data_IF_438321847619
#
_entry.id   IF_438321847619
#
_cell.length_a   1.000
_cell.length_b   1.000
_cell.length_c   1.000
_cell.angle_alpha   90.00
_cell.angle_beta   90.00
_cell.angle_gamma   90.00
#
_symmetry.space_group_name_H-M   'P 1'
#
loop_
_entity.id
_entity.type
_entity.pdbx_description
1 polymer ?
#
# COMPACT_ATOMS: atom_id res chain seq x y z
N UNK A 1 -8.65 -28.79 19.83
CA UNK A 1 -7.23 -28.55 19.47
C UNK A 1 -7.51 -28.65 17.44
N UNK A 2 -7.21 -27.54 17.06
CA UNK A 2 -6.70 -27.51 15.44
C UNK A 2 -6.04 -28.29 15.34
N UNK A 3 -6.28 -28.76 13.98
CA UNK A 3 -4.99 -30.09 13.29
C UNK A 3 -3.91 -29.24 13.05
N UNK A 4 -2.41 -29.31 13.10
CA UNK A 4 -1.35 -28.72 12.79
C UNK A 4 -0.82 -29.51 11.21
N UNK A 5 -1.16 -28.32 10.35
CA UNK A 5 -0.38 -28.88 9.18
C UNK A 5 1.17 -28.71 8.80
N UNK A 6 1.62 -30.45 8.58
CA UNK A 6 2.86 -31.06 8.86
C UNK A 6 3.58 -30.91 7.25
N UNK A 7 2.70 -31.11 6.59
CA UNK A 7 2.95 -31.16 5.23
C UNK A 7 3.20 -29.96 4.36
N UNK A 8 4.37 -29.76 3.49
CA UNK A 8 4.85 -28.64 2.51
C UNK A 8 3.73 -28.93 1.28
N UNK A 9 3.28 -30.13 0.98
CA UNK A 9 2.65 -30.61 0.12
C UNK A 9 0.80 -29.95 0.14
N UNK A 10 0.50 -29.57 1.55
CA UNK A 10 -0.64 -29.34 1.86
C UNK A 10 -1.30 -28.52 0.71
N UNK A 11 -2.95 -28.39 0.96
CA UNK A 11 -3.39 -27.23 -0.55
C UNK A 11 -3.39 -25.67 -0.22
N UNK A 12 -3.62 -25.72 1.66
CA UNK A 12 -3.81 -24.50 2.12
C UNK A 12 -2.24 -23.60 2.11
N UNK A 13 -1.13 -24.17 2.54
CA UNK A 13 0.37 -23.90 2.12
C UNK A 13 0.91 -23.77 1.01
N UNK A 14 0.22 -24.41 -0.35
CA UNK A 14 0.62 -24.16 -1.64
C UNK A 14 -0.54 -22.88 -2.12
N UNK A 15 -1.28 -22.84 -1.22
CA UNK A 15 -2.18 -21.77 -1.52
C UNK A 15 -1.92 -20.29 -0.86
N UNK A 16 -0.97 -19.95 0.14
CA UNK A 16 -0.18 -18.77 0.59
C UNK A 16 0.83 -19.09 0.16
N UNK A 17 1.70 -20.01 -0.31
CA UNK A 17 2.82 -19.66 -1.39
C UNK A 17 2.46 -19.12 -2.54
N UNK A 18 1.40 -19.28 -3.33
CA UNK A 18 0.74 -18.80 -4.37
C UNK A 18 1.00 -17.06 -4.23
N UNK A 19 0.55 -16.70 -3.33
CA UNK A 19 0.16 -15.45 -2.89
C UNK A 19 1.82 -13.90 -2.91
N UNK A 20 2.88 -15.39 -2.73
CA UNK A 20 3.79 -14.60 -3.24
C UNK A 20 4.07 -14.06 -4.38
N UNK A 21 3.39 -14.25 -5.60
CA UNK A 21 3.50 -13.95 -6.97
C UNK A 21 2.42 -12.68 -7.05
N UNK A 22 2.34 -12.32 -8.01
CA UNK A 22 1.41 -11.06 -8.78
C UNK A 22 0.48 -12.01 -9.60
N UNK A 23 0.14 -12.73 -10.00
CA UNK A 23 -0.41 -14.17 -10.81
C UNK A 23 -1.07 -14.48 -9.65
N UNK A 24 -0.83 -15.48 -8.80
CA UNK A 24 -1.54 -15.97 -7.79
C UNK A 24 -2.51 -15.29 -6.98
N UNK A 25 -1.85 -13.83 -6.26
CA UNK A 25 -2.67 -12.64 -5.98
C UNK A 25 -4.03 -12.86 -6.98
N UNK A 26 -4.08 -12.22 -7.71
CA UNK A 26 -4.67 -12.05 -8.70
C UNK A 26 -5.72 -12.78 -9.16
N UNK A 27 -5.62 -14.15 -8.97
CA UNK A 27 -6.29 -15.42 -9.43
C UNK A 27 -7.01 -15.37 -8.19
N UNK A 28 -6.48 -15.75 -7.05
CA UNK A 28 -7.43 -15.78 -5.47
C UNK A 28 -7.97 -14.78 -5.12
N UNK A 29 -8.35 -13.58 -5.76
CA UNK A 29 -8.53 -12.00 -4.99
C UNK A 29 -7.84 -11.88 -3.78
N UNK A 30 -6.75 -12.06 -3.38
CA UNK A 30 -5.86 -12.60 -1.91
C UNK A 30 -4.53 -11.76 -1.74
N UNK A 31 -4.29 -11.29 -0.88
CA UNK A 31 -2.83 -11.04 -0.40
C UNK A 31 -2.31 -11.48 1.33
N UNK A 32 -1.32 -11.40 1.64
CA UNK A 32 -0.93 -11.61 2.91
C UNK A 32 -0.40 -10.36 3.91
N UNK A 33 -0.54 -9.87 4.97
CA UNK A 33 0.78 -9.59 5.39
C UNK A 33 1.32 -10.17 6.69
N UNK A 34 2.38 -10.06 6.97
CA UNK A 34 3.20 -10.74 7.47
C UNK A 34 3.47 -10.12 9.24
N UNK A 35 3.79 -10.59 10.16
CA UNK A 35 4.56 -10.04 11.52
C UNK A 35 3.10 -9.69 12.33
N UNK A 36 3.96 -9.93 13.10
CA UNK A 36 3.00 -9.70 14.62
C UNK A 36 1.97 -8.08 14.91
N UNK A 37 2.95 -7.14 14.76
CA UNK A 37 2.45 -5.86 14.93
C UNK A 37 0.89 -5.67 13.58
N UNK A 38 1.53 -6.09 12.21
CA UNK A 38 0.15 -5.52 11.61
C UNK A 38 -0.80 -6.80 11.26
N UNK A 39 -0.66 -8.00 12.10
CA UNK A 39 -1.80 -8.91 12.52
C UNK A 39 -2.20 -8.88 13.13
N UNK A 40 -1.75 -8.04 14.61
CA UNK A 40 -2.41 -7.51 15.76
C UNK A 40 -3.81 -6.27 15.25
N UNK A 41 -2.97 -5.45 14.56
CA UNK A 41 -3.93 -4.52 13.73
C UNK A 41 -5.12 -5.14 13.34
N UNK A 42 -5.32 -5.67 12.33
CA UNK A 42 -5.97 -6.77 11.22
C UNK A 42 -7.11 -7.23 12.41
N UNK A 43 -6.61 -8.22 13.31
CA UNK A 43 -7.26 -8.40 13.80
C UNK A 43 -8.25 -7.64 15.51
N UNK A 44 -7.77 -6.38 15.53
CA UNK A 44 -8.56 -5.32 16.12
C UNK A 44 -9.34 -4.66 15.46
N UNK A 45 -8.85 -4.21 13.72
CA UNK A 45 -9.88 -4.09 13.02
C UNK A 45 -10.93 -5.30 12.20
N UNK A 46 -10.59 -5.84 12.40
CA UNK A 46 -11.81 -7.14 12.03
C UNK A 46 -13.10 -6.72 11.54
N UNK A 47 -14.01 -6.73 11.05
CA UNK A 47 -15.19 -5.74 10.93
C UNK A 47 -14.93 -4.57 10.16
N UNK A 48 -13.98 -3.86 9.83
CA UNK A 48 -13.71 -3.24 8.72
C UNK A 48 -12.56 -3.72 7.33
N UNK A 49 -12.49 -4.94 7.51
CA UNK A 49 -11.19 -5.58 6.91
C UNK A 49 -11.68 -6.99 6.29
N UNK A 50 -11.14 -7.68 5.00
CA UNK A 50 -11.78 -8.61 4.67
C UNK A 50 -11.03 -10.25 4.92
N UNK A 51 -10.78 -9.85 6.47
CA UNK A 51 -10.10 -11.35 6.97
C UNK A 51 -10.67 -12.66 6.48
N UNK A 52 -9.84 -13.13 5.50
CA UNK A 52 -9.91 -14.36 5.29
C UNK A 52 -9.86 -15.72 6.31
N UNK A 53 -8.53 -15.90 6.66
CA UNK A 53 -7.94 -15.85 7.39
C UNK A 53 -6.62 -16.17 8.29
N UNK A 54 -6.27 -16.50 9.42
CA UNK A 54 -4.82 -16.07 10.31
C UNK A 54 -4.25 -17.78 10.05
N UNK A 55 -2.90 -17.49 9.42
CA UNK A 55 -1.88 -18.83 9.66
C UNK A 55 -0.80 -18.33 10.58
N UNK A 56 -0.61 -19.64 11.66
CA UNK A 56 0.72 -19.24 12.35
C UNK A 56 1.34 -20.37 12.76
N UNK A 57 2.28 -20.50 13.29
CA UNK A 57 3.21 -21.19 13.71
C UNK A 57 3.26 -21.18 15.34
N UNK A 58 2.83 -21.69 16.25
CA UNK A 58 2.53 -21.75 17.15
C UNK A 58 4.26 -21.85 18.11
N UNK A 59 5.18 -22.64 17.50
CA UNK A 59 6.25 -23.18 17.70
C UNK A 59 7.25 -22.18 17.52
N UNK A 60 6.96 -20.78 16.68
CA UNK A 60 7.66 -19.51 15.95
C UNK A 60 7.23 -18.70 17.13
N UNK A 61 6.22 -18.57 17.13
CA UNK A 61 5.27 -17.37 18.13
C UNK A 61 5.41 -17.12 19.44
N UNK A 62 5.79 -18.52 20.14
CA UNK A 62 6.16 -18.63 21.43
C UNK A 62 7.63 -18.33 21.91
N UNK A 63 8.32 -18.28 20.94
CA UNK A 63 10.29 -17.32 21.22
C UNK A 63 10.27 -16.65 20.46
N UNK A 64 9.32 -15.53 19.41
CA UNK A 64 9.39 -14.10 19.37
C UNK A 64 8.95 -13.03 20.28
N UNK A 65 9.28 -12.03 20.49
CA UNK A 65 8.86 -11.22 21.56
C UNK A 65 7.06 -10.61 20.80
N UNK A 66 6.18 -10.52 21.73
CA UNK A 66 4.60 -10.69 21.87
C UNK A 66 3.73 -11.62 20.94
N UNK A 67 4.77 -12.86 21.03
CA UNK A 67 3.73 -14.10 20.29
C UNK A 67 3.07 -14.57 21.20
N UNK A 68 3.32 -14.56 22.44
CA UNK A 68 2.46 -15.61 23.52
C UNK A 68 1.08 -14.45 23.55
N UNK A 69 1.07 -13.36 23.64
CA UNK A 69 0.18 -12.04 23.80
C UNK A 69 -0.93 -12.44 22.44
N UNK A 70 -0.16 -12.62 21.05
CA UNK A 70 -1.03 -12.59 19.60
C UNK A 70 -1.66 -14.22 20.11
N UNK A 71 -1.20 -14.95 20.19
CA UNK A 71 -1.37 -16.42 20.52
C UNK A 71 -3.17 -16.24 21.14
N UNK A 72 -3.09 -15.80 22.51
CA UNK A 72 -4.14 -15.86 22.83
C UNK A 72 -5.29 -15.01 22.76
N UNK A 73 -4.60 -14.14 21.13
CA UNK A 73 -5.54 -13.07 20.47
C UNK A 73 -6.30 -13.73 18.89
N UNK A 74 -5.62 -14.91 18.53
CA UNK A 74 -5.94 -16.25 17.74
C UNK A 74 -6.55 -16.82 18.62
N UNK A 75 -6.58 -17.66 19.51
CA UNK A 75 -7.62 -18.13 19.78
C UNK A 75 -8.97 -18.13 19.94
N UNK A 76 -8.68 -16.56 19.94
CA UNK A 76 -10.69 -16.07 19.61
C UNK A 76 -10.80 -16.19 18.52
N UNK A 77 -10.29 -16.41 17.25
CA UNK A 77 -10.74 -15.99 15.85
C UNK A 77 -10.78 -17.71 15.33
N UNK A 78 -12.24 -17.56 14.46
CA UNK A 78 -12.54 -18.23 14.25
C UNK A 78 -11.93 -19.20 12.84
N UNK A 79 -11.61 -18.19 12.01
CA UNK A 79 -10.87 -18.99 10.78
C UNK A 79 -9.22 -18.54 10.72
N UNK A 80 -8.28 -19.69 11.59
CA UNK A 80 -7.04 -19.76 12.06
C UNK A 80 -6.72 -20.89 11.10
N UNK A 81 -5.44 -20.91 10.57
CA UNK A 81 -4.54 -22.50 10.36
C UNK A 81 -3.30 -22.50 11.25
N UNK A 82 -3.12 -23.49 11.38
CA UNK A 82 -1.86 -23.71 12.17
C UNK A 82 -1.27 -24.94 11.36
N UNK A 83 0.20 -24.44 11.15
CA UNK A 83 1.53 -24.78 10.58
C UNK A 83 2.68 -25.10 11.96
N UNK A 84 3.17 -26.45 11.37
CA UNK A 84 4.31 -26.12 12.51
C UNK A 84 5.24 -25.39 11.76
N UNK A 85 6.54 -25.35 12.11
CA UNK A 85 7.80 -24.39 11.90
C UNK A 85 8.43 -24.71 11.05
N UNK A 86 8.42 -26.18 10.56
CA UNK A 86 8.94 -26.41 8.91
C UNK A 86 8.21 -25.56 7.80
N UNK A 87 7.18 -26.32 8.14
CA UNK A 87 6.15 -25.99 6.83
C UNK A 87 6.09 -24.02 7.19
N UNK A 88 5.60 -23.17 8.28
CA UNK A 88 5.39 -22.38 8.06
C UNK A 88 7.08 -21.52 7.25
N UNK A 89 8.01 -21.53 8.17
CA UNK A 89 8.95 -20.87 7.01
C UNK A 89 9.20 -21.03 5.23
N UNK A 90 8.36 -21.73 4.68
CA UNK A 90 8.17 -21.81 3.34
C UNK A 90 6.77 -21.07 2.98
N UNK A 91 6.10 -21.03 3.72
CA UNK A 91 4.89 -19.85 3.06
C UNK A 91 5.72 -18.67 2.84
N UNK A 92 6.30 -18.05 2.91
CA UNK A 92 7.01 -16.75 3.06
C UNK A 92 7.93 -16.57 2.43
N UNK A 93 8.18 -15.29 1.70
CA UNK A 93 9.87 -15.14 1.38
C UNK A 93 10.98 -14.23 2.53
N UNK A 94 10.06 -14.60 3.57
CA UNK A 94 11.03 -13.74 5.28
C UNK A 94 11.96 -15.06 5.43
N UNK A 95 12.99 -14.18 4.93
CA UNK A 95 14.57 -15.00 6.19
C UNK A 95 14.06 -15.38 7.25
N UNK A 96 13.29 -14.56 8.13
CA UNK A 96 13.22 -14.60 9.70
C UNK A 96 11.83 -14.49 10.04
N UNK A 97 10.87 -15.39 9.78
CA UNK A 97 9.29 -15.43 9.65
C UNK A 97 8.85 -15.04 11.34
N UNK A 98 8.01 -14.38 11.86
CA UNK A 98 7.41 -13.98 13.04
C UNK A 98 6.68 -15.16 13.19
N UNK A 99 6.53 -16.31 12.58
CA UNK A 99 5.73 -17.26 12.83
C UNK A 99 3.86 -16.71 12.24
N UNK A 100 3.48 -15.78 12.22
CA UNK A 100 2.28 -15.34 11.71
C UNK A 100 2.03 -14.38 10.69
N UNK A 101 0.86 -14.90 9.94
CA UNK A 101 0.66 -13.91 8.75
C UNK A 101 -1.23 -14.05 8.52
N UNK A 102 -1.68 -12.89 7.72
CA UNK A 102 -3.13 -12.72 7.88
C UNK A 102 -2.86 -12.83 5.98
N UNK A 103 -4.15 -13.34 5.79
CA UNK A 103 -4.28 -13.55 4.57
C UNK A 103 -5.97 -12.20 4.63
N UNK A 104 -5.83 -11.86 3.39
CA UNK A 104 -6.66 -10.55 3.36
C UNK A 104 -7.30 -10.92 1.88
N UNK A 105 -8.36 -10.58 1.47
CA UNK A 105 -9.47 -10.25 0.21
C UNK A 105 -8.90 -9.12 -0.32
N UNK A 106 -9.00 -8.81 -1.65
CA UNK A 106 -9.17 -7.64 -2.13
C UNK A 106 -10.56 -6.74 -2.05
N UNK A 107 -10.76 -5.70 -1.66
CA UNK A 107 -11.53 -4.63 -1.57
C UNK A 107 -11.62 -4.22 -2.88
N UNK A 108 -12.91 -4.41 -3.33
CA UNK A 108 -13.43 -4.44 -5.08
C UNK A 108 -14.39 -2.91 -5.14
N UNK A 109 -14.16 -2.18 -3.97
CA UNK A 109 -14.73 -0.82 -4.43
C UNK A 109 -13.84 -0.07 -4.85
N UNK A 110 -15.03 0.53 -6.50
CA UNK A 110 -14.25 1.29 -7.37
C UNK A 110 -14.86 2.83 -6.78
N UNK A 111 -15.30 2.91 -5.37
CA UNK A 111 -15.84 4.03 -5.21
C UNK A 111 -14.59 5.34 -4.80
N UNK A 112 -14.87 6.86 -5.53
CA UNK A 112 -13.69 7.79 -5.06
C UNK A 112 -14.10 8.52 -4.27
N UNK A 113 -13.53 8.61 -3.39
CA UNK A 113 -14.13 9.20 -2.06
C UNK A 113 -14.01 11.11 -2.57
N UNK A 114 -15.24 11.41 -2.26
CA UNK A 114 -15.26 12.75 -3.18
C UNK A 114 -15.29 14.27 -2.14
N UNK A 115 -14.36 13.66 -0.73
CA UNK A 115 -13.84 15.07 -0.15
C UNK A 115 -13.03 15.16 0.29
N UNK A 116 -11.78 14.11 -0.22
CA UNK A 116 -10.86 14.37 0.64
C UNK A 116 -9.45 14.21 -0.47
N UNK A 117 -8.70 14.60 -0.55
CA UNK A 117 -7.34 14.67 -1.77
C UNK A 117 -6.85 13.02 -1.70
N UNK A 118 -6.72 13.18 -2.91
CA UNK A 118 -5.92 12.36 -3.49
C UNK A 118 -4.95 11.77 -4.47
N UNK A 119 -3.89 11.10 -3.72
CA UNK A 119 -2.86 11.14 -4.49
C UNK A 119 -2.79 9.76 -5.59
N UNK A 120 -2.35 10.60 -6.37
CA UNK A 120 -2.29 9.24 -8.60
C UNK A 120 -0.64 9.16 -8.40
N UNK A 121 -0.37 7.75 -8.76
CA UNK A 121 1.01 7.16 -8.66
C UNK A 121 1.14 7.40 -10.71
N UNK A 122 1.48 7.91 -10.67
CA UNK A 122 1.62 7.62 -12.23
C UNK A 122 2.89 6.44 -12.88
N UNK A 123 3.06 5.30 -13.20
CA UNK A 123 3.76 4.67 -13.39
C UNK A 123 5.38 4.36 -12.24
N UNK A 124 4.92 4.69 -11.06
CA UNK A 124 6.02 4.26 -10.19
C UNK A 124 6.19 3.23 -9.83
N UNK A 125 7.25 2.79 -9.76
CA UNK A 125 7.88 1.40 -10.54
C UNK A 125 8.89 0.59 -9.26
N UNK A 126 9.54 1.67 -8.80
CA UNK A 126 10.35 0.94 -7.20
C UNK A 126 9.26 0.93 -6.07
N UNK A 127 9.36 -0.65 -5.76
CA UNK A 127 9.16 -1.21 -4.85
C UNK A 127 9.22 -0.76 -3.29
N UNK A 128 10.50 -0.21 -3.11
CA UNK A 128 10.81 0.60 -1.96
C UNK A 128 9.90 1.92 -2.13
N UNK A 129 9.76 2.69 -2.96
CA UNK A 129 8.97 3.96 -2.80
C UNK A 129 7.93 3.85 -2.71
N UNK A 130 7.26 2.77 -3.56
CA UNK A 130 5.51 2.66 -3.21
C UNK A 130 5.18 2.56 -1.72
N UNK A 131 5.86 1.70 -0.89
CA UNK A 131 6.11 1.23 0.71
C UNK A 131 6.32 2.58 1.30
N UNK A 132 7.51 3.74 1.02
CA UNK A 132 7.24 4.99 1.17
C UNK A 132 6.48 5.76 0.99
N UNK A 133 5.49 5.59 -0.03
CA UNK A 133 4.54 7.17 -0.44
C UNK A 133 3.44 6.75 0.21
N UNK A 134 2.75 4.94 0.28
CA UNK A 134 1.78 4.89 1.54
C UNK A 134 2.17 5.28 2.60
N UNK A 135 2.83 4.87 3.12
CA UNK A 135 3.17 5.44 4.87
C UNK A 135 3.12 6.51 4.43
N UNK A 136 3.67 7.60 3.60
CA UNK A 136 3.49 9.15 3.60
C UNK A 136 1.83 9.46 3.58
N UNK A 137 1.67 8.64 2.91
CA UNK A 137 0.12 8.91 2.54
C UNK A 137 -1.15 9.03 3.85
N UNK A 138 -1.15 8.15 4.89
CA UNK A 138 -1.21 7.83 5.52
C UNK A 138 -1.09 8.67 6.70
N UNK A 139 0.21 8.87 7.08
CA UNK A 139 0.97 10.07 7.83
C UNK A 139 -0.17 11.22 7.91
N UNK A 140 -0.26 11.74 6.40
CA UNK A 140 -0.24 12.96 6.23
C UNK A 140 -2.30 13.41 5.74
N UNK A 141 -2.87 12.16 6.20
CA UNK A 141 -4.42 11.79 6.11
C UNK A 141 -5.15 11.74 4.36
N UNK A 142 -3.96 11.52 3.75
CA UNK A 142 -4.42 10.94 2.25
C UNK A 142 -5.02 9.32 2.53
N UNK A 143 -6.52 9.49 2.31
CA UNK A 143 -6.95 8.43 2.26
C UNK A 143 -7.41 7.50 1.12
N UNK A 144 -7.18 8.10 -0.05
CA UNK A 144 -7.21 7.22 -1.73
C UNK A 144 -5.65 7.77 -2.40
N UNK A 145 -5.23 6.71 -3.12
CA UNK A 145 -4.32 6.21 -3.80
C UNK A 145 -4.71 5.39 -4.88
N UNK A 146 -4.72 6.50 -6.11
CA UNK A 146 -4.99 5.84 -7.19
C UNK A 146 -3.58 5.40 -7.92
N UNK A 147 -3.20 4.04 -8.57
CA UNK A 147 -2.34 4.25 -9.25
C UNK A 147 -2.37 3.86 -10.85
N UNK A 148 -1.97 4.47 -11.54
CA UNK A 148 -2.18 4.31 -13.43
C UNK A 148 -1.55 2.90 -13.96
N UNK A 149 -2.00 2.43 -14.90
CA UNK A 149 -1.70 1.33 -15.41
C UNK A 149 0.31 1.45 -15.73
N UNK A 150 1.24 0.28 -15.37
CA UNK A 150 2.55 0.63 -15.25
C UNK A 150 2.81 0.56 -14.03
N UNK A 151 2.44 1.29 -12.91
CA UNK A 151 2.57 1.50 -11.36
C UNK A 151 2.71 -0.25 -11.09
N UNK A 152 3.75 -0.17 -10.48
CA UNK A 152 3.93 -1.89 -9.29
C UNK A 152 3.30 -2.34 -8.72
N UNK A 153 3.32 -3.58 -8.48
CA UNK A 153 2.08 -3.91 -7.87
C UNK A 153 2.55 -3.76 -6.10
N UNK A 154 1.48 -3.16 -5.66
CA UNK A 154 1.27 -1.71 -3.77
C UNK A 154 1.10 -3.23 -3.18
N UNK A 155 0.29 -4.55 -3.72
CA UNK A 155 0.27 -6.22 -2.76
C UNK A 155 1.56 -7.15 -3.15
N UNK A 156 2.37 -6.49 -3.50
CA UNK A 156 3.72 -7.54 -3.83
C UNK A 156 4.26 -7.68 -2.19
N UNK A 157 4.69 -8.62 -1.56
CA UNK A 157 5.50 -8.79 0.23
C UNK A 157 6.03 -7.84 0.12
N UNK A 158 7.40 -7.32 -0.70
CA UNK A 158 8.24 -6.27 -0.58
C UNK A 158 7.31 -4.70 -0.07
N UNK A 159 6.29 -4.58 -0.73
CA UNK A 159 5.83 -3.39 -0.21
C UNK A 159 4.52 -3.14 0.40
N UNK A 160 4.46 -4.31 1.10
CA UNK A 160 3.55 -4.50 1.86
C UNK A 160 4.30 -4.70 3.02
N UNK A 161 5.30 -5.62 3.39
CA UNK A 161 6.17 -5.12 4.05
C UNK A 161 7.05 -3.66 4.98
N UNK A 162 6.98 -3.33 3.75
CA UNK A 162 7.43 -1.88 3.78
C UNK A 162 6.66 -0.28 4.07
N UNK A 163 5.16 -1.02 3.76
CA UNK A 163 3.72 -0.16 4.42
C UNK A 163 3.96 -0.34 6.10
N UNK A 164 4.64 -0.90 6.55
CA UNK A 164 4.53 -1.44 8.10
C UNK A 164 2.72 -0.74 8.20
N UNK A 165 1.70 -1.24 8.11
CA UNK A 165 0.54 -1.99 8.55
C UNK A 165 -0.30 -0.39 7.30
N UNK A 166 0.04 0.87 7.22
CA UNK A 166 -0.33 2.01 6.37
C UNK A 166 -1.30 1.27 5.59
N UNK A 167 -1.23 0.40 4.80
CA UNK A 167 -1.83 -0.48 3.90
C UNK A 167 -3.38 -0.89 3.91
N UNK A 168 -3.43 -0.89 5.17
CA UNK A 168 -5.04 -1.53 5.80
C UNK A 168 -5.83 -0.11 6.20
N UNK A 169 -5.35 1.16 5.74
CA UNK A 169 -5.97 2.12 6.20
C UNK A 169 -6.11 3.28 4.77
N UNK A 170 -5.54 2.89 3.98
CA UNK A 170 -5.76 3.50 3.09
C UNK A 170 -6.28 2.89 1.91
N UNK A 171 -7.30 3.62 0.67
CA UNK A 171 -8.16 3.10 -0.21
C UNK A 171 -7.20 2.98 -1.26
N UNK A 172 -6.80 2.01 -2.50
CA UNK A 172 -5.97 1.77 -3.28
C UNK A 172 -6.42 1.32 -4.70
N UNK A 173 -6.49 1.70 -5.45
CA UNK A 173 -7.33 1.51 -6.58
C UNK A 173 -6.22 1.70 -8.16
N UNK A 174 -6.43 0.64 -8.89
CA UNK A 174 -5.84 0.78 -10.02
C UNK A 174 -7.03 1.43 -11.57
N UNK A 175 -6.50 1.92 -11.94
CA UNK A 175 -7.02 2.66 -13.02
C UNK A 175 -6.38 2.48 -14.88
N UNK A 176 -7.01 1.85 -15.59
CA UNK A 176 -6.56 1.84 -16.82
C UNK A 176 -7.07 3.01 -17.65
N UNK A 177 -7.91 3.93 -17.28
CA UNK A 177 -8.51 5.23 -17.90
C UNK A 177 -8.46 6.13 -17.52
N UNK A 178 -7.91 7.40 -17.58
CA UNK A 178 -7.45 8.39 -17.28
C UNK A 178 -8.72 9.70 -17.37
N UNK A 179 -9.64 9.24 -18.08
CA UNK A 179 -11.15 10.03 -17.79
C UNK A 179 -11.64 10.22 -16.40
N UNK A 180 -11.71 8.53 -15.86
CA UNK A 180 -11.98 8.89 -14.39
C UNK A 180 -11.42 10.05 -13.33
N UNK A 181 -9.94 10.39 -13.57
CA UNK A 181 -9.65 11.57 -13.17
C UNK A 181 -9.75 12.99 -13.57
N UNK A 182 -10.34 12.91 -14.97
CA UNK A 182 -11.06 13.90 -15.42
C UNK A 182 -12.24 14.43 -15.08
N UNK A 183 -12.92 13.00 -14.68
CA UNK A 183 -14.71 13.34 -14.15
C UNK A 183 -14.61 13.55 -12.86
N UNK A 184 -13.45 13.70 -12.48
CA UNK A 184 -13.34 13.95 -10.98
C UNK A 184 -13.16 15.90 -10.54
N UNK A 185 -13.16 16.37 -11.76
CA UNK A 185 -12.84 17.97 -11.59
C UNK A 185 -14.45 18.39 -11.61
N UNK A 186 -15.40 17.43 -12.16
CA UNK A 186 -16.77 17.75 -11.95
C UNK A 186 -17.32 18.21 -10.55
N UNK A 187 -16.45 17.38 -9.57
CA UNK A 187 -16.56 17.37 -8.46
C UNK A 187 -15.55 18.37 -7.97
N UNK A 188 -14.97 19.31 -8.42
CA UNK A 188 -14.44 20.72 -8.03
C UNK A 188 -12.97 20.04 -7.15
N UNK A 189 -12.28 18.74 -7.86
CA UNK A 189 -11.00 18.36 -7.71
C UNK A 189 -10.05 19.49 -8.96
N UNK A 190 -9.24 19.52 -8.48
CA UNK A 190 -7.76 20.32 -8.86
C UNK A 190 -6.49 19.24 -9.17
N UNK A 191 -6.78 18.84 -10.35
CA UNK A 191 -5.12 17.88 -10.83
C UNK A 191 -4.49 18.64 -10.61
N UNK A 192 -2.78 18.43 -9.77
CA UNK A 192 -2.22 19.10 -9.34
C UNK A 192 -0.43 18.24 -10.32
N UNK A 193 -0.07 18.39 -10.88
CA UNK A 193 1.10 17.52 -12.04
C UNK A 193 2.30 17.68 -10.66
N UNK A 194 3.22 16.91 -10.11
CA UNK A 194 4.74 17.14 -10.19
C UNK A 194 5.69 16.92 -10.81
N UNK A 195 6.11 18.27 -11.52
CA UNK A 195 7.54 18.52 -12.65
C UNK A 195 8.37 19.23 -11.96
N UNK A 196 9.70 19.12 -12.50
CA UNK A 196 11.00 20.07 -12.77
C UNK A 196 11.18 21.51 -13.42
N UNK A 197 9.43 21.05 -14.44
CA UNK A 197 9.64 22.45 -15.52
C UNK A 197 9.49 23.75 -14.94
N UNK A 198 10.29 24.93 -15.87
CA UNK A 198 10.36 26.38 -14.91
C UNK A 198 9.04 27.02 -14.66
N UNK A 199 7.81 26.55 -15.62
CA UNK A 199 6.53 27.21 -15.45
C UNK A 199 5.93 26.37 -14.31
N UNK A 200 6.33 25.20 -13.67
CA UNK A 200 5.76 24.80 -12.20
C UNK A 200 5.95 25.97 -10.97
N UNK A 201 4.78 25.96 -10.20
CA UNK A 201 4.49 26.83 -9.19
C UNK A 201 5.72 26.38 -8.21
N UNK A 202 6.51 26.87 -7.29
CA UNK A 202 7.25 26.02 -6.04
C UNK A 202 6.11 25.93 -4.96
N UNK A 203 6.29 25.03 -4.36
CA UNK A 203 5.06 24.42 -3.14
C UNK A 203 4.84 25.43 -2.51
N UNK A 204 5.96 26.05 -2.25
CA UNK A 204 5.75 27.70 -1.17
C UNK A 204 5.03 28.57 -1.35
N UNK A 205 4.61 28.46 -2.31
CA UNK A 205 3.50 30.04 -3.20
C UNK A 205 2.40 29.50 -3.75
N UNK A 206 2.27 27.78 -3.83
CA UNK A 206 0.87 27.04 -4.65
C UNK A 206 -0.06 27.10 -3.21
N UNK A 207 -1.22 27.66 -3.82
CA UNK A 207 -2.51 27.61 -3.10
C UNK A 207 -2.70 26.03 -2.39
N UNK A 208 -2.50 25.40 -1.97
CA UNK A 208 -3.23 24.17 -1.72
C UNK A 208 -5.12 23.74 -1.78
N UNK A 209 -5.69 23.12 -2.43
CA UNK A 209 -7.07 23.14 -2.04
C UNK A 209 -7.57 21.58 -1.16
N UNK A 210 -8.53 22.03 -0.61
CA UNK A 210 -8.98 20.56 -0.17
C UNK A 210 -9.60 19.45 -1.20
N UNK A 211 -9.55 19.83 -2.45
CA UNK A 211 -10.17 19.11 -3.32
C UNK A 211 -9.00 18.96 -4.44
N UNK A 212 -7.65 18.27 -4.37
CA UNK A 212 -6.66 18.30 -5.15
C UNK A 212 -6.35 16.70 -4.94
N UNK A 213 -5.79 16.47 -6.66
CA UNK A 213 -5.69 15.43 -7.07
C UNK A 213 -3.93 15.59 -7.09
N UNK A 214 -2.69 14.79 -6.15
CA UNK A 214 -1.40 15.24 -6.56
C UNK A 214 -0.89 14.07 -7.21
N UNK A 215 -0.66 14.55 -8.32
CA UNK A 215 -0.12 13.53 -9.24
C UNK A 215 1.57 13.32 -9.05
N UNK A 216 2.14 12.40 -8.57
CA UNK A 216 3.85 11.95 -8.48
C UNK A 216 3.98 10.77 -10.28
N UNK A 217 4.66 11.42 -10.61
CA UNK A 217 5.62 10.69 -12.07
C UNK A 217 6.39 9.51 -12.05
N UNK A 218 6.52 8.95 -12.47
CA UNK A 218 8.18 7.59 -12.31
C UNK A 218 9.23 8.31 -12.47
N UNK A 219 10.16 7.51 -11.77
CA UNK A 219 10.98 7.90 -11.00
C UNK A 219 12.22 8.54 -12.19
N UNK A 220 12.15 7.67 -13.33
CA UNK A 220 13.36 8.51 -14.66
C UNK A 220 12.64 8.91 -15.22
N UNK A 221 11.33 9.57 -15.68
CA UNK A 221 10.38 9.91 -16.61
C UNK A 221 9.35 10.89 -16.11
N UNK A 222 9.46 11.14 -14.93
CA UNK A 222 8.22 11.88 -14.42
C UNK A 222 6.72 11.72 -14.84
N UNK A 223 5.61 12.57 -14.70
CA UNK A 223 4.57 12.26 -15.19
C UNK A 223 4.37 12.15 -16.62
N UNK A 224 3.85 11.10 -17.12
CA UNK A 224 3.21 11.09 -18.45
C UNK A 224 2.57 12.43 -19.58
N UNK A 225 2.84 12.52 -20.62
CA UNK A 225 2.67 13.50 -21.41
C UNK A 225 0.14 13.46 -21.56
N UNK A 226 0.47 12.07 -21.42
CA UNK A 226 -1.58 11.97 -21.04
C UNK A 226 -2.18 12.23 -19.89
N UNK A 227 -1.15 12.62 -18.79
CA UNK A 227 -1.28 12.69 -17.80
C UNK A 227 -1.08 14.97 -17.15
N UNK A 228 -0.54 14.78 -17.67
CA UNK A 228 0.34 16.72 -17.91
C UNK A 228 -1.11 16.79 -18.83
N UNK A 229 -1.31 16.54 -19.80
CA UNK A 229 -2.37 17.36 -20.52
C UNK A 229 -3.90 17.74 -19.82
N UNK A 230 -4.07 16.46 -19.04
CA UNK A 230 -5.39 16.94 -17.74
C UNK A 230 -4.92 17.60 -16.54
N UNK A 231 -3.68 17.71 -16.10
CA UNK A 231 -3.23 18.82 -15.18
C UNK A 231 -3.71 20.19 -15.28
N UNK A 232 -4.16 20.92 -14.29
CA UNK A 232 -4.82 22.03 -14.44
C UNK A 232 -3.91 22.78 -13.47
N UNK A 233 -2.63 22.27 -13.03
CA UNK A 233 -1.47 23.43 -12.46
C UNK A 233 -0.41 22.07 -12.41
N UNK A 234 1.41 22.49 -12.29
CA UNK A 234 2.04 22.01 -11.82
C UNK A 234 2.59 22.59 -10.77
N UNK A 235 3.41 21.92 -9.83
CA UNK A 235 3.85 22.55 -8.70
C UNK A 235 5.89 21.65 -8.87
N UNK A 236 6.86 22.22 -7.94
CA UNK A 236 8.00 21.92 -7.74
C UNK A 236 8.31 22.26 -6.66
N UNK A 237 9.21 21.34 -6.27
CA UNK A 237 9.93 21.51 -4.52
C UNK A 237 10.96 22.43 -5.15
N UNK A 238 11.44 23.39 -4.12
CA UNK A 238 12.73 24.41 -4.67
C UNK A 238 13.63 23.33 -4.08
N UNK A 239 14.71 23.60 -4.99
CA UNK A 239 16.04 22.91 -4.54
C UNK A 239 17.27 23.97 -4.57
N UNK A 240 18.00 24.17 -3.94
CA UNK A 240 19.48 25.01 -3.97
C UNK A 240 20.50 24.61 -4.04
N UNK A 241 20.78 23.31 -4.23
CA UNK A 241 22.01 22.47 -4.70
C UNK A 241 21.96 21.22 -5.65
N UNK A 242 22.90 21.07 -5.97
CA UNK A 242 23.16 20.22 -7.50
C UNK A 242 22.63 19.11 -7.93
N UNK A 243 21.44 18.65 -7.13
CA UNK A 243 20.85 17.54 -7.32
C UNK A 243 19.79 17.66 -8.00
N UNK A 244 19.33 17.03 -9.36
CA UNK A 244 18.56 17.17 -10.35
C UNK A 244 17.46 16.94 -9.89
N UNK A 245 17.13 16.00 -9.04
CA UNK A 245 15.59 15.35 -9.02
C UNK A 245 15.83 15.20 -7.06
N UNK A 246 14.58 14.54 -6.42
CA UNK A 246 14.55 14.06 -5.37
C UNK A 246 13.92 12.63 -5.79
N UNK A 247 14.39 11.75 -4.61
CA UNK A 247 13.98 10.40 -4.99
C UNK A 247 11.98 11.12 -5.07
N UNK A 248 11.32 9.88 -5.32
CA UNK A 248 9.56 10.43 -5.61
C UNK A 248 9.12 10.01 -4.22
N UNK A 249 9.25 9.08 -3.18
CA UNK A 249 9.00 8.42 -1.95
C UNK A 249 9.32 9.95 -1.35
N UNK A 250 10.57 10.97 -1.31
CA UNK A 250 10.45 11.81 -0.76
C UNK A 250 10.05 13.14 -0.88
N UNK A 251 9.97 13.05 -1.99
CA UNK A 251 9.24 14.33 -2.78
C UNK A 251 7.56 14.06 -2.11
N UNK A 252 6.97 13.20 -2.17
CA UNK A 252 5.64 12.66 -2.10
C UNK A 252 5.55 13.61 -0.94
N UNK A 253 6.58 12.69 0.03
CA UNK A 253 5.98 12.84 1.55
C UNK A 253 6.61 14.50 2.03
N UNK A 254 7.13 15.43 0.87
CA UNK A 254 7.31 17.06 1.13
C UNK A 254 5.59 17.89 1.02
N UNK A 255 5.67 17.11 -0.60
CA UNK A 255 4.32 17.92 -0.73
C UNK A 255 3.00 17.54 0.04
N UNK A 256 3.16 16.31 0.67
CA UNK A 256 1.98 15.98 1.51
C UNK A 256 1.81 16.80 2.93
N UNK A 257 2.88 16.40 3.15
CA UNK A 257 3.35 17.66 4.20
C UNK A 257 2.57 19.14 4.41
N UNK A 258 3.54 19.49 3.29
CA UNK A 258 3.02 21.21 2.68
C UNK A 258 1.88 21.38 2.77
N UNK A 259 1.01 20.35 2.11
CA UNK A 259 -0.43 20.01 2.05
C UNK A 259 -1.33 20.06 3.66
N UNK A 260 -0.36 19.47 4.74
CA UNK A 260 -0.99 19.11 5.60
C UNK A 260 -1.11 20.24 6.36
N UNK A 261 0.18 20.99 6.43
CA UNK A 261 0.36 22.37 7.23
C UNK A 261 -0.84 23.48 6.88
N UNK A 262 -1.58 23.49 6.10
CA UNK A 262 -2.64 24.48 5.93
C UNK A 262 -3.94 24.35 7.20
#
# INVERSE_FOLDING_TARGET
MNEVITSKSNERAKFIRSLNDKKGRQKNGCFYLEGIKVVNEVIERRGAINLRFIAYSEEILINVNGGKEILNKIKKIQNKISFSKDVFNTLTDTKTPQGILAVLEFTNELEVLNDENILVLDRVQDLGNLGTIIRSADAFGIKQIICTSGTADVYSPKVLRSTMGSILREKIIYIDNLQKLEELKKYGFAIVGTTLNEKSISIEKFNFSKKSIFVMGNEANGISKEIEKICDYFIKIPMTGNAESLNVGVATSIILYKQFKK
#
